data_IF_222177928529
#
_entry.id   IF_222177928529
#
_cell.length_a   1.000
_cell.length_b   1.000
_cell.length_c   1.000
_cell.angle_alpha   90.00
_cell.angle_beta   90.00
_cell.angle_gamma   90.00
#
_symmetry.space_group_name_H-M   'P 1'
#
loop_
_entity.id
_entity.type
_entity.pdbx_description
1 polymer ?
#
# COMPACT_ATOMS: atom_id res chain seq x y z
N UNK A 1 13.60 3.83 -10.35
CA UNK A 1 14.39 2.29 -10.27
C UNK A 1 13.76 1.44 -10.31
N UNK A 2 14.28 0.36 -10.91
CA UNK A 2 13.86 -1.14 -10.11
C UNK A 2 14.28 -1.16 -8.64
N UNK A 3 13.72 -2.26 -8.15
CA UNK A 3 14.09 -1.91 -6.60
C UNK A 3 15.28 -2.53 -6.19
N UNK A 4 16.00 -3.24 -6.89
CA UNK A 4 17.55 -3.60 -7.04
C UNK A 4 18.77 -2.70 -7.47
N UNK A 5 18.19 -1.28 -7.99
CA UNK A 5 19.03 -0.13 -8.46
C UNK A 5 19.49 -0.49 -9.96
N UNK A 6 19.00 -1.36 -10.27
CA UNK A 6 19.83 -1.85 -11.68
C UNK A 6 19.59 -0.95 -12.74
N UNK A 7 18.29 -0.62 -13.12
CA UNK A 7 18.13 0.72 -14.14
C UNK A 7 17.13 1.39 -13.77
N UNK A 8 16.73 2.51 -14.82
CA UNK A 8 14.88 3.36 -14.34
C UNK A 8 14.35 2.02 -15.03
N UNK A 9 12.85 2.22 -14.27
CA UNK A 9 11.65 1.73 -14.98
C UNK A 9 11.28 1.89 -16.41
N UNK A 10 10.92 1.76 -17.19
CA UNK A 10 10.68 1.76 -18.68
C UNK A 10 9.15 2.60 -18.47
N UNK A 11 8.63 4.21 -18.92
CA UNK A 11 7.80 4.56 -18.90
C UNK A 11 6.69 3.58 -19.96
N UNK A 12 5.37 4.10 -19.32
CA UNK A 12 4.41 2.65 -19.99
C UNK A 12 4.45 0.79 -19.80
N UNK A 13 5.52 0.62 -19.39
CA UNK A 13 6.16 -0.85 -19.33
C UNK A 13 5.25 -1.72 -18.09
N UNK A 14 4.24 -0.88 -17.44
CA UNK A 14 3.98 -1.88 -15.62
C UNK A 14 4.81 -2.46 -15.28
N UNK A 15 6.12 -2.11 -15.03
CA UNK A 15 6.94 -2.62 -14.41
C UNK A 15 6.72 -1.46 -12.84
N UNK A 16 6.52 -2.59 -12.08
CA UNK A 16 7.03 -1.91 -10.58
C UNK A 16 8.24 -1.48 -10.52
N UNK A 17 8.51 -0.11 -9.71
CA UNK A 17 10.01 0.12 -9.19
C UNK A 17 9.96 0.90 -7.77
N UNK A 18 11.05 1.27 -7.37
CA UNK A 18 11.00 1.66 -6.24
C UNK A 18 11.15 3.16 -6.48
N UNK A 19 10.41 4.30 -5.79
CA UNK A 19 10.86 5.57 -5.76
C UNK A 19 12.32 6.29 -5.36
N UNK A 20 13.14 6.37 -5.74
CA UNK A 20 14.34 7.16 -5.84
C UNK A 20 14.71 8.62 -5.95
N UNK A 21 15.03 9.26 -4.68
CA UNK A 21 14.89 10.52 -4.87
C UNK A 21 16.27 10.92 -4.72
N UNK A 22 16.58 11.66 -5.76
CA UNK A 22 18.27 12.51 -6.15
C UNK A 22 18.18 13.82 -5.37
N UNK A 23 19.24 14.15 -6.01
CA UNK A 23 20.22 15.51 -6.00
C UNK A 23 20.26 15.39 -4.58
N UNK A 24 19.78 16.88 -3.49
CA UNK A 24 19.95 16.87 -2.23
C UNK A 24 19.53 15.68 -1.08
N UNK A 25 21.03 14.89 -1.17
CA UNK A 25 20.32 13.57 -0.33
C UNK A 25 21.62 13.30 0.83
N UNK A 26 20.50 13.45 2.06
CA UNK A 26 20.89 13.44 3.52
C UNK A 26 22.59 12.20 3.55
N UNK A 27 23.69 12.38 4.22
CA UNK A 27 24.66 11.74 4.15
C UNK A 27 24.36 10.48 5.16
N UNK A 28 23.25 10.64 6.19
CA UNK A 28 23.04 9.03 6.67
C UNK A 28 21.87 9.35 7.82
N UNK A 29 21.41 7.99 8.37
CA UNK A 29 20.91 8.71 9.95
C UNK A 29 21.85 8.62 11.18
N UNK A 30 21.82 9.27 12.09
CA UNK A 30 22.52 9.73 13.08
C UNK A 30 22.62 7.91 13.93
N UNK A 31 24.06 7.39 13.72
CA UNK A 31 24.28 6.63 14.69
C UNK A 31 23.64 5.09 14.32
N UNK A 32 23.18 5.54 12.97
CA UNK A 32 22.60 4.10 12.36
C UNK A 32 23.20 3.51 10.58
N UNK A 33 23.97 3.29 10.65
CA UNK A 33 25.01 3.08 9.44
C UNK A 33 24.31 2.02 8.85
N UNK A 34 23.54 1.06 9.68
CA UNK A 34 23.02 0.00 9.05
C UNK A 34 21.38 0.44 8.32
N UNK A 35 20.53 1.16 8.49
CA UNK A 35 19.54 1.82 7.82
C UNK A 35 20.41 2.60 7.00
N UNK A 36 21.24 3.77 7.48
CA UNK A 36 21.59 4.06 5.96
C UNK A 36 22.32 3.48 4.92
N UNK A 37 22.83 2.54 4.99
CA UNK A 37 23.42 1.80 4.64
C UNK A 37 22.39 1.21 3.19
N UNK A 38 21.43 1.20 3.83
CA UNK A 38 19.76 0.20 3.27
C UNK A 38 19.05 1.60 2.61
N UNK A 39 19.19 2.91 2.76
CA UNK A 39 18.14 4.03 2.51
C UNK A 39 18.81 4.16 1.38
N UNK A 40 20.31 5.04 1.54
CA UNK A 40 21.06 5.71 0.50
C UNK A 40 22.04 4.98 -0.32
N UNK A 41 21.77 4.80 -1.38
CA UNK A 41 22.77 4.18 -2.16
C UNK A 41 23.02 4.89 -3.34
N UNK A 42 24.51 4.56 -3.67
CA UNK A 42 24.93 5.33 -4.95
C UNK A 42 24.73 4.41 -5.76
N UNK A 43 24.52 5.21 -7.38
CA UNK A 43 24.40 4.14 -8.65
C UNK A 43 24.63 5.53 -9.46
N UNK A 44 25.58 4.55 -10.77
CA UNK A 44 26.57 5.51 -11.22
C UNK A 44 26.83 6.95 -11.03
N UNK A 45 27.58 6.96 -9.98
CA UNK A 45 28.29 7.96 -9.07
C UNK A 45 27.26 9.05 -8.63
N UNK A 46 25.84 8.78 -8.83
CA UNK A 46 24.78 9.80 -7.67
C UNK A 46 24.95 9.06 -6.97
N UNK A 47 24.16 9.45 -5.78
CA UNK A 47 23.35 9.08 -4.43
C UNK A 47 21.95 9.45 -4.58
N UNK A 48 21.59 8.36 -4.32
CA UNK A 48 19.60 7.96 -4.22
C UNK A 48 19.30 8.19 -2.49
N UNK A 49 18.20 8.65 -2.40
CA UNK A 49 17.18 8.25 -1.03
C UNK A 49 16.74 6.77 -1.71
N UNK A 50 16.34 5.87 -1.10
CA UNK A 50 15.40 4.76 -1.89
C UNK A 50 14.27 5.02 -0.21
N UNK A 51 12.99 5.37 -0.06
CA UNK A 51 12.29 5.71 0.83
C UNK A 51 11.29 4.42 0.97
N UNK A 52 11.70 3.53 0.44
CA UNK A 52 10.67 2.61 0.18
C UNK A 52 8.99 2.64 -0.29
N UNK A 53 8.86 3.52 -0.92
CA UNK A 53 7.70 3.79 -1.88
C UNK A 53 7.57 3.06 -3.23
N UNK A 54 6.64 2.30 -3.72
CA UNK A 54 6.50 1.41 -4.67
C UNK A 54 5.58 2.56 -5.71
N UNK A 55 5.84 2.55 -6.90
CA UNK A 55 5.37 2.86 -7.93
C UNK A 55 5.15 2.42 -9.46
N UNK A 56 4.73 2.77 -10.46
CA UNK A 56 4.34 2.57 -11.83
C UNK A 56 5.24 3.97 -12.75
N UNK A 57 5.28 3.82 -13.78
CA UNK A 57 5.66 5.07 -14.69
C UNK A 57 4.85 4.87 -16.01
N UNK A 58 3.52 5.89 -15.89
CA UNK A 58 3.19 5.94 -17.19
C UNK A 58 4.00 6.56 -18.63
N UNK A 59 3.27 5.88 -19.57
CA UNK A 59 3.64 6.43 -21.03
C UNK A 59 4.30 8.25 -21.41
N UNK A 60 3.66 8.44 -20.28
CA UNK A 60 3.74 10.29 -20.38
C UNK A 60 4.75 10.64 -19.10
N UNK A 61 5.64 9.93 -18.33
CA UNK A 61 6.38 9.89 -17.00
C UNK A 61 5.43 9.91 -16.18
N UNK A 62 4.06 10.18 -15.82
CA UNK A 62 3.54 10.20 -14.81
C UNK A 62 3.99 9.17 -13.54
N UNK A 63 4.43 9.34 -12.74
CA UNK A 63 4.54 8.51 -12.01
C UNK A 63 3.05 8.07 -10.49
N UNK A 64 2.47 6.98 -10.53
CA UNK A 64 1.70 6.24 -9.98
C UNK A 64 1.95 5.66 -8.98
N UNK A 65 1.74 5.87 -7.90
CA UNK A 65 2.21 5.78 -6.64
C UNK A 65 1.20 4.56 -5.79
N UNK A 66 1.57 3.26 -5.86
CA UNK A 66 1.26 1.82 -5.21
C UNK A 66 1.23 1.90 -3.83
N UNK A 67 2.06 2.26 -3.06
CA UNK A 67 2.28 2.73 -1.62
C UNK A 67 3.49 1.49 -1.01
N UNK A 68 3.37 1.68 0.44
CA UNK A 68 4.66 1.29 1.24
C UNK A 68 4.90 -0.54 0.42
N UNK A 69 6.15 -0.63 -0.50
CA UNK A 69 6.81 -1.77 -0.57
C UNK A 69 6.81 -3.02 0.66
N UNK A 70 7.31 -2.50 2.25
CA UNK A 70 6.75 -2.96 3.34
C UNK A 70 5.30 -3.66 3.88
N UNK A 71 4.68 -2.97 2.84
CA UNK A 71 3.02 -3.06 2.87
C UNK A 71 2.14 -3.87 2.64
N UNK A 72 3.09 -4.71 1.16
CA UNK A 72 2.66 -5.67 0.26
C UNK A 72 2.30 -6.71 0.68
N UNK A 73 0.97 -6.94 0.06
CA UNK A 73 1.13 -8.35 0.83
C UNK A 73 0.73 -9.06 -0.74
N UNK A 74 1.31 -10.84 -0.28
CA UNK A 74 2.14 -11.67 -1.02
C UNK A 74 0.67 -12.69 -0.80
N UNK A 75 -0.32 -12.54 -2.27
CA UNK A 75 -1.27 -13.54 -1.90
C UNK A 75 -1.46 -14.43 -2.98
N UNK A 76 -1.59 -15.70 -2.90
CA UNK A 76 -0.89 -16.35 -4.24
C UNK A 76 -0.24 -16.59 -5.00
N UNK A 77 0.62 -15.84 -4.88
CA UNK A 77 2.23 -14.93 -5.50
C UNK A 77 1.47 -14.20 -6.44
N UNK A 78 0.71 -13.10 -6.21
CA UNK A 78 0.35 -11.82 -6.94
C UNK A 78 0.84 -11.06 -5.36
N UNK A 79 1.12 -9.58 -6.10
CA UNK A 79 1.46 -8.84 -5.18
C UNK A 79 0.39 -7.49 -5.19
N UNK A 80 -0.52 -7.44 -3.84
CA UNK A 80 -1.51 -6.30 -3.43
C UNK A 80 -0.59 -5.17 -2.80
N UNK A 81 -0.95 -4.21 -3.13
CA UNK A 81 -0.62 -2.96 -2.53
C UNK A 81 -1.55 -2.00 -1.99
N UNK A 82 -1.95 -2.43 -0.10
CA UNK A 82 -2.63 -1.86 0.23
C UNK A 82 -3.48 -0.70 -0.25
N UNK A 83 -2.69 0.23 -0.40
CA UNK A 83 -3.08 1.84 -0.51
C UNK A 83 -3.29 1.97 -1.91
N UNK A 84 -3.68 1.35 -2.73
CA UNK A 84 -4.28 1.06 -4.04
C UNK A 84 -5.56 0.80 -3.83
N UNK A 85 -5.44 -0.31 -2.86
CA UNK A 85 -7.00 -1.01 -2.42
C UNK A 85 -7.69 -0.29 -1.83
N UNK A 86 -6.91 0.44 -0.44
CA UNK A 86 -7.93 1.62 0.08
C UNK A 86 -8.54 2.63 -0.02
N UNK A 87 -7.58 3.79 -1.34
CA UNK A 87 -8.03 4.10 -2.30
C UNK A 87 -9.34 4.03 -3.12
N UNK A 88 -8.99 2.76 -3.68
CA UNK A 88 -10.55 2.51 -4.33
C UNK A 88 -11.70 2.28 -3.52
N UNK A 89 -11.72 1.70 -2.71
CA UNK A 89 -12.69 1.29 -1.37
C UNK A 89 -13.58 2.91 -1.01
N UNK A 90 -12.47 3.98 -0.67
CA UNK A 90 -12.63 5.21 -0.68
C UNK A 90 -13.37 6.04 -1.74
N UNK A 91 -13.55 5.45 -3.04
CA UNK A 91 -14.39 6.00 -4.31
C UNK A 91 -15.72 5.84 -4.10
N UNK A 92 -16.14 4.78 -3.16
CA UNK A 92 -17.53 4.51 -2.85
C UNK A 92 -17.97 6.01 -1.41
N UNK A 93 -19.32 6.57 -2.12
CA UNK A 93 -19.41 8.07 -2.02
C UNK A 93 -19.86 7.41 -0.34
N UNK A 94 -20.13 6.55 0.34
CA UNK A 94 -20.47 6.26 1.60
C UNK A 94 -19.66 6.04 2.52
N UNK A 95 -18.04 5.78 2.16
CA UNK A 95 -16.82 5.13 2.83
C UNK A 95 -16.17 6.43 3.12
N UNK A 96 -16.06 6.69 4.37
CA UNK A 96 -15.25 7.73 5.12
C UNK A 96 -14.19 7.44 5.03
N UNK A 97 -13.32 6.34 5.96
CA UNK A 97 -12.10 5.58 5.67
C UNK A 97 -11.78 4.19 5.25
N UNK A 98 -10.52 3.97 5.02
CA UNK A 98 -10.46 2.33 4.84
C UNK A 98 -9.06 2.21 4.84
N UNK A 99 -8.69 0.78 5.86
CA UNK A 99 -7.53 0.39 6.12
C UNK A 99 -7.61 -1.17 5.52
N UNK A 100 -6.91 -1.70 4.60
CA UNK A 100 -6.09 -3.01 3.71
C UNK A 100 -5.25 -3.88 4.27
N UNK A 101 -5.03 -4.68 4.75
CA UNK A 101 -4.01 -5.81 5.51
C UNK A 101 -3.82 -7.10 4.79
N UNK A 102 -2.87 -7.87 4.92
CA UNK A 102 -3.15 -9.31 4.94
C UNK A 102 -2.92 -9.66 5.90
N UNK A 103 -3.75 -11.05 6.28
CA UNK A 103 -4.03 -11.81 7.12
C UNK A 103 -3.29 -13.18 6.60
N UNK A 104 -2.93 -14.29 7.62
CA UNK A 104 -2.24 -15.15 7.20
C UNK A 104 -3.53 -16.13 7.03
N UNK A 105 -3.14 -16.88 5.89
CA UNK A 105 -4.02 -17.87 5.09
C UNK A 105 -2.92 -19.08 4.70
N UNK A 106 -3.52 -20.47 4.86
CA UNK A 106 -2.94 -21.30 5.27
C UNK A 106 -2.78 -21.83 3.61
N UNK A 107 -3.79 -21.29 2.40
CA UNK A 107 -4.21 -21.91 0.89
C UNK A 107 -2.75 -20.84 0.09
N UNK A 108 -2.75 -19.23 0.61
CA UNK A 108 -1.84 -18.13 -0.05
C UNK A 108 -1.36 -17.55 0.79
N UNK A 109 -1.20 -18.29 1.55
CA UNK A 109 0.23 -17.46 2.44
C UNK A 109 -0.49 -16.15 2.84
N UNK A 110 -1.30 -15.30 2.52
CA UNK A 110 -1.75 -14.35 3.10
C UNK A 110 -2.94 -14.42 2.34
N UNK A 111 -4.58 -13.15 2.81
CA UNK A 111 -5.38 -13.03 2.40
C UNK A 111 -5.71 -11.44 2.54
N UNK A 112 -6.09 -10.80 1.33
CA UNK A 112 -6.61 -9.70 1.88
C UNK A 112 -7.95 -9.40 2.55
N UNK A 113 -7.59 -8.77 3.68
CA UNK A 113 -8.56 -8.32 4.69
C UNK A 113 -8.68 -6.68 5.12
N UNK A 114 -9.89 -6.04 5.34
CA UNK A 114 -10.03 -5.01 5.47
C UNK A 114 -10.66 -4.19 6.82
N UNK A 115 -11.02 -2.92 6.79
CA UNK A 115 -11.74 -2.56 7.87
C UNK A 115 -12.35 -1.13 6.85
N UNK A 116 -13.43 -0.06 7.00
CA UNK A 116 -14.04 0.85 6.37
C UNK A 116 -14.68 1.51 7.68
N UNK A 117 -14.84 2.77 7.21
CA UNK A 117 -15.96 3.84 7.83
C UNK A 117 -16.79 4.17 7.22
N UNK A 118 -17.95 4.11 8.09
CA UNK A 118 -19.06 4.45 6.87
C UNK A 118 -19.21 5.96 7.47
N UNK A 119 -19.45 6.89 6.57
CA UNK A 119 -20.11 8.54 6.72
C UNK A 119 -20.71 8.83 7.57
N UNK A 120 -20.95 10.08 8.76
CA UNK A 120 -22.21 9.75 9.36
C UNK A 120 -23.64 10.14 8.59
N UNK A 121 -24.66 8.86 8.90
CA UNK A 121 -26.09 9.01 8.30
C UNK A 121 -25.89 8.18 6.94
N UNK A 122 -24.72 7.50 6.90
CA UNK A 122 -24.34 6.60 5.25
C UNK A 122 -25.15 5.42 6.41
N UNK A 123 -25.52 4.23 5.28
CA UNK A 123 -26.26 3.05 5.27
C UNK A 123 -25.52 1.94 4.45
N UNK A 124 -25.00 2.09 3.92
CA UNK A 124 -23.73 1.09 3.12
C UNK A 124 -23.27 -0.14 4.23
N UNK A 125 -23.29 -1.68 3.45
CA UNK A 125 -22.75 -2.69 4.27
C UNK A 125 -21.30 -2.79 3.27
N UNK A 126 -20.84 -3.73 3.78
CA UNK A 126 -19.34 -4.24 3.60
C UNK A 126 -19.52 -4.98 2.25
N UNK A 127 -20.97 -5.69 1.68
CA UNK A 127 -21.09 -5.98 0.58
C UNK A 127 -20.85 -4.87 -0.58
N UNK A 128 -21.89 -4.01 -0.26
CA UNK A 128 -21.71 -2.79 -1.23
C UNK A 128 -21.14 -2.27 -1.82
N UNK A 129 -20.06 -1.86 -0.83
CA UNK A 129 -18.98 -1.42 -0.92
C UNK A 129 -18.02 -2.66 -1.86
N UNK A 130 -17.90 -3.82 -1.73
CA UNK A 130 -16.84 -4.20 -2.06
C UNK A 130 -17.36 -4.82 -4.20
N UNK A 131 -18.83 -4.72 -3.94
CA UNK A 131 -19.13 -4.54 -5.23
C UNK A 131 -18.97 -3.80 -5.82
N UNK A 132 -19.26 -2.19 -5.59
CA UNK A 132 -19.22 -1.28 -6.19
C UNK A 132 -17.37 -1.15 -6.78
N UNK A 133 -16.54 -1.56 -5.99
CA UNK A 133 -15.13 -1.44 -5.78
C UNK A 133 -14.55 -2.75 -6.95
N UNK A 134 -15.20 -3.70 -7.30
CA UNK A 134 -15.29 -4.89 -7.79
C UNK A 134 -14.99 -4.57 -9.63
N UNK A 135 -15.81 -3.26 -9.24
CA UNK A 135 -15.59 -3.00 -10.72
C UNK A 135 -14.37 -2.36 -11.40
N UNK A 136 -13.59 -1.79 -10.65
CA UNK A 136 -12.24 -1.63 -10.43
C UNK A 136 -10.70 -2.51 -10.47
N UNK A 137 -10.69 -3.46 -9.83
CA UNK A 137 -10.06 -3.80 -9.60
C UNK A 137 -10.00 -5.24 -9.73
N UNK A 138 -9.00 -6.04 -9.85
CA UNK A 138 -8.92 -8.05 -9.93
C UNK A 138 -10.01 -8.57 -9.11
N UNK A 139 -10.04 -9.61 -9.04
CA UNK A 139 -10.62 -10.30 -8.19
C UNK A 139 -9.84 -10.94 -6.72
N UNK A 140 -8.44 -10.74 -6.86
CA UNK A 140 -7.40 -11.23 -5.64
C UNK A 140 -6.84 -9.98 -5.33
N UNK A 141 -6.90 -8.57 -5.65
CA UNK A 141 -6.82 -7.75 -5.27
C UNK A 141 -7.90 -7.39 -3.68
N UNK A 142 -8.82 -7.55 -3.87
CA UNK A 142 -10.06 -7.08 -3.43
C UNK A 142 -10.34 -7.67 -1.94
N UNK A 143 -10.49 -7.32 -0.71
CA UNK A 143 -10.42 -7.85 0.39
C UNK A 143 -11.45 -9.00 0.45
N UNK A 144 -11.36 -10.37 1.09
CA UNK A 144 -11.95 -11.09 1.31
C UNK A 144 -13.33 -11.28 2.52
N UNK A 145 -12.39 -9.92 3.51
CA UNK A 145 -13.40 -10.10 4.74
C UNK A 145 -13.25 -8.24 4.68
N UNK A 146 -13.99 -8.05 4.82
CA UNK A 146 -14.09 -6.41 5.34
C UNK A 146 -15.20 -6.33 5.89
N UNK A 147 -14.79 -5.68 6.83
CA UNK A 147 -15.29 -5.29 8.31
C UNK A 147 -15.81 -3.66 8.59
N UNK A 148 -17.44 -3.77 8.68
CA UNK A 148 -17.57 -2.25 9.06
C UNK A 148 -17.48 -1.98 10.44
N UNK A 149 -16.26 -0.75 10.58
CA UNK A 149 -16.63 -0.27 11.99
C UNK A 149 -16.84 1.02 12.07
N UNK A 150 -17.31 1.63 13.56
CA UNK A 150 -17.64 2.83 13.97
C UNK A 150 -16.12 4.45 13.19
N UNK A 151 -15.04 3.69 13.53
CA UNK A 151 -13.82 4.91 12.87
C UNK A 151 -12.86 3.77 12.77
N UNK A 152 -12.06 3.86 11.45
CA UNK A 152 -11.15 3.68 11.14
C UNK A 152 -9.73 3.36 12.26
N UNK A 153 -9.02 2.64 13.09
CA UNK A 153 -7.56 2.76 13.41
C UNK A 153 -6.44 3.87 12.95
N UNK A 154 -6.19 4.62 13.69
CA UNK A 154 -5.48 5.74 13.23
C UNK A 154 -4.47 5.82 14.75
N UNK A 155 -2.95 5.33 14.37
CA UNK A 155 -1.92 6.34 15.45
C UNK A 155 -2.49 7.81 15.95
N UNK A 156 -1.90 8.21 16.84
CA UNK A 156 -2.33 9.39 17.09
C UNK A 156 -1.76 10.65 16.12
N UNK A 157 -0.63 10.30 15.44
CA UNK A 157 0.08 11.19 14.06
C UNK A 157 -0.64 10.96 12.52
N UNK A 158 -2.17 10.44 13.05
CA UNK A 158 -3.24 10.29 11.77
C UNK A 158 -2.46 9.23 10.95
N UNK A 159 -0.83 8.20 11.11
CA UNK A 159 -0.98 7.04 9.92
C UNK A 159 -1.85 5.74 10.61
N UNK A 160 -2.18 5.37 9.58
CA UNK A 160 -2.53 3.52 9.72
C UNK A 160 -1.91 2.50 10.91
N UNK A 161 -2.87 2.11 11.70
CA UNK A 161 -2.92 1.21 12.83
C UNK A 161 -3.08 -0.32 12.78
N UNK A 162 -2.37 -0.67 11.53
CA UNK A 162 -2.64 -1.99 11.32
C UNK A 162 -2.74 -2.79 12.45
N UNK A 163 -2.30 -2.94 13.37
CA UNK A 163 -2.28 -4.06 14.31
C UNK A 163 -3.20 -3.83 15.02
N UNK A 164 -3.90 -2.69 15.31
CA UNK A 164 -5.38 -2.41 15.88
C UNK A 164 -6.26 -2.72 15.15
N UNK A 165 -6.30 -2.21 13.47
CA UNK A 165 -7.15 -2.64 12.37
C UNK A 165 -7.51 -4.43 12.30
N UNK A 166 -5.91 -5.46 12.18
CA UNK A 166 -5.36 -6.82 12.40
C UNK A 166 -6.61 -7.45 13.30
N UNK A 167 -6.54 -6.68 14.53
CA UNK A 167 -6.82 -7.18 15.74
C UNK A 167 -8.98 -7.40 15.71
N UNK A 168 -9.09 -6.54 15.32
CA UNK A 168 -10.93 -6.04 15.19
C UNK A 168 -11.46 -7.47 14.18
N UNK A 169 -10.18 -7.40 13.02
CA UNK A 169 -11.17 -8.50 12.30
C UNK A 169 -10.86 -10.44 12.67
N UNK A 170 -9.28 -10.11 13.62
CA UNK A 170 -8.95 -11.86 13.84
C UNK A 170 -10.10 -12.07 15.58
N UNK A 171 -11.16 -11.33 15.79
CA UNK A 171 -11.58 -11.29 17.21
C UNK A 171 -12.98 -10.42 16.91
N UNK A 172 -13.81 -11.00 15.90
CA UNK A 172 -15.30 -10.47 15.81
C UNK A 172 -16.17 -10.08 16.86
#
# INVERSE_FOLDING_TARGET
LLPDGSREVVPGSGEVGMVAQGGMVPLGYYKDPEKSAKTFKEIDGKRYAFIGDMATVEADGTINLLGRGSNCINTGGEKVFPEEVEEALKLHPAVEDALVFGLEDERFGNRVAGVVSIEKGGTADADEVLEATRKLFASYDLPKELLVVPVVPRAPNGKADYKAAKALVADP
#
